data_IF_924797892073
#
_entry.id   IF_924797892073
#
_cell.length_a   1.000
_cell.length_b   1.000
_cell.length_c   1.000
_cell.angle_alpha   90.00
_cell.angle_beta   90.00
_cell.angle_gamma   90.00
#
_symmetry.space_group_name_H-M   'P 1'
#
loop_
_entity.id
_entity.type
_entity.pdbx_description
1 polymer ?
#
# COMPACT_ATOMS: atom_id res chain seq x y z
N UNK A 1 -8.27 -2.98 16.14
CA UNK A 1 -7.50 -4.17 16.94
C UNK A 1 -8.22 -4.36 17.70
N UNK A 2 -8.76 -5.27 18.70
CA UNK A 2 -9.68 -5.53 19.88
C UNK A 2 -8.30 -6.04 20.72
N UNK A 3 -6.95 -6.23 20.34
CA UNK A 3 -6.21 -6.53 21.73
C UNK A 3 -6.33 -5.88 22.77
N UNK A 4 -6.73 -6.30 24.00
CA UNK A 4 -6.67 -5.73 25.44
C UNK A 4 -5.56 -5.65 25.85
N UNK A 5 -4.65 -5.37 25.80
CA UNK A 5 -3.29 -5.25 25.44
C UNK A 5 -2.24 -4.47 24.66
N UNK A 6 -2.75 -4.09 23.48
CA UNK A 6 -2.22 -3.19 23.02
C UNK A 6 -2.61 -2.10 22.64
N UNK A 7 -1.93 -0.63 22.33
CA UNK A 7 -2.28 0.54 22.20
C UNK A 7 -1.62 1.00 20.81
N UNK A 8 -2.32 1.42 19.81
CA UNK A 8 -2.06 2.04 18.40
C UNK A 8 -1.80 3.43 18.40
N UNK A 9 -0.85 4.00 18.25
CA UNK A 9 -0.57 5.38 17.93
C UNK A 9 -0.18 5.82 16.59
N UNK A 10 -1.20 6.48 16.27
CA UNK A 10 -1.46 7.21 15.01
C UNK A 10 -0.15 8.17 14.96
N UNK A 11 0.10 7.77 13.37
CA UNK A 11 0.89 8.50 12.67
C UNK A 11 0.55 10.15 11.53
N UNK A 12 -0.49 9.03 10.74
CA UNK A 12 -1.01 9.51 9.88
C UNK A 12 -1.73 8.65 9.18
N UNK A 13 -2.67 9.28 8.07
CA UNK A 13 -3.11 8.61 6.76
C UNK A 13 -2.82 8.42 5.44
N UNK A 14 -3.35 7.46 5.05
CA UNK A 14 -2.70 7.01 3.44
C UNK A 14 -4.08 6.31 3.01
N UNK A 15 -3.78 6.34 1.38
CA UNK A 15 -4.77 6.02 0.45
C UNK A 15 -3.94 4.79 -0.26
N UNK A 16 -4.66 4.09 -1.37
CA UNK A 16 -4.21 2.95 -2.34
C UNK A 16 -4.03 3.85 -3.70
N UNK A 17 -3.36 3.23 -4.18
CA UNK A 17 -2.68 3.96 -5.36
C UNK A 17 -2.23 2.54 -6.24
N UNK A 18 -2.24 3.03 -7.88
CA UNK A 18 -1.30 1.65 -8.86
C UNK A 18 -0.41 2.14 -8.87
N UNK A 19 0.56 0.80 -8.24
CA UNK A 19 1.77 0.77 -8.62
C UNK A 19 2.27 0.43 -10.63
N UNK A 20 2.08 0.95 -11.00
CA UNK A 20 2.82 0.36 -12.69
C UNK A 20 4.42 0.72 -13.00
N UNK A 21 5.08 -0.29 -13.56
CA UNK A 21 6.09 -0.22 -14.66
C UNK A 21 6.18 0.75 -15.67
N UNK A 22 7.65 0.60 -16.32
CA UNK A 22 7.47 1.13 -17.82
C UNK A 22 6.92 0.75 -18.75
N UNK A 23 6.80 -0.76 -19.15
CA UNK A 23 6.04 -1.26 -19.93
C UNK A 23 4.66 -1.58 -19.78
N UNK A 24 4.10 -0.84 -18.75
CA UNK A 24 2.57 -0.77 -18.55
C UNK A 24 2.11 0.34 -19.73
N UNK A 25 0.81 0.08 -20.38
CA UNK A 25 0.14 1.16 -21.14
C UNK A 25 -0.39 2.34 -20.50
N UNK A 26 -0.25 2.32 -19.15
CA UNK A 26 -0.62 3.24 -18.44
C UNK A 26 0.14 4.06 -17.50
N UNK A 27 1.43 3.70 -18.08
CA UNK A 27 2.39 4.32 -16.93
C UNK A 27 2.62 6.00 -16.83
N UNK A 28 2.57 6.26 -18.39
CA UNK A 28 2.11 8.19 -18.30
C UNK A 28 1.09 8.45 -18.11
N UNK A 29 -0.27 7.54 -17.14
CA UNK A 29 -1.42 8.50 -16.71
C UNK A 29 -1.15 9.20 -15.50
N UNK A 30 -1.62 10.25 -15.56
CA UNK A 30 -2.02 11.27 -14.26
C UNK A 30 -2.98 10.56 -13.01
N UNK A 31 -3.70 10.05 -13.30
CA UNK A 31 -4.93 9.26 -12.88
C UNK A 31 -5.19 7.81 -13.36
N UNK A 32 -5.58 6.58 -13.14
CA UNK A 32 -6.19 5.86 -13.31
C UNK A 32 -7.55 5.56 -12.42
N UNK A 33 -8.05 4.47 -13.49
CA UNK A 33 -9.40 3.85 -12.75
C UNK A 33 -9.28 2.54 -12.77
N UNK A 34 -9.87 1.89 -11.96
CA UNK A 34 -9.91 0.58 -11.39
C UNK A 34 -10.90 -0.47 -12.81
N UNK A 35 -11.53 0.57 -13.31
CA UNK A 35 -12.10 -0.40 -14.70
C UNK A 35 -10.78 -0.74 -15.55
N UNK A 36 -10.02 0.67 -16.07
CA UNK A 36 -8.44 0.67 -16.93
C UNK A 36 -7.40 -0.48 -16.34
N UNK A 37 -7.83 -0.94 -15.19
CA UNK A 37 -6.88 -1.54 -14.39
C UNK A 37 -7.30 -2.89 -14.48
N UNK A 38 -8.37 -3.16 -14.42
CA UNK A 38 -9.17 -4.74 -14.68
C UNK A 38 -8.65 -5.67 -15.94
N UNK A 39 -8.18 -5.47 -17.19
CA UNK A 39 -7.31 -6.23 -18.33
C UNK A 39 -5.91 -6.59 -17.78
N UNK A 40 -5.28 -5.72 -16.96
CA UNK A 40 -4.03 -5.91 -16.93
C UNK A 40 -3.70 -6.93 -15.62
N UNK A 41 -3.12 -8.16 -15.25
CA UNK A 41 -2.54 -9.00 -14.45
C UNK A 41 -2.29 -8.35 -13.34
N UNK A 42 -3.01 -8.58 -12.64
CA UNK A 42 -2.42 -7.74 -10.83
C UNK A 42 -2.10 -9.17 -10.00
N UNK A 43 -0.58 -8.29 -9.52
CA UNK A 43 0.32 -9.16 -8.45
C UNK A 43 -0.06 -8.40 -7.01
N UNK A 44 -0.20 -9.65 -6.55
CA UNK A 44 -0.47 -9.74 -4.97
C UNK A 44 0.58 -10.45 -3.98
N UNK A 45 0.32 -10.16 -2.72
CA UNK A 45 0.80 -11.35 -1.44
C UNK A 45 -0.05 -11.85 -1.69
N UNK A 46 0.46 -13.44 -1.39
CA UNK A 46 -0.59 -14.42 -0.12
C UNK A 46 -1.59 -13.99 0.45
N UNK A 47 -2.64 -14.32 0.27
CA UNK A 47 -4.05 -14.12 1.04
C UNK A 47 -3.63 -13.93 2.69
N UNK A 48 -2.76 -14.90 3.12
CA UNK A 48 -2.02 -15.57 4.48
C UNK A 48 -1.63 -14.20 5.15
N UNK A 49 -0.97 -13.26 4.48
CA UNK A 49 -0.48 -12.08 5.15
C UNK A 49 -1.29 -10.97 5.41
N UNK A 50 -2.21 -10.89 5.11
CA UNK A 50 -3.27 -9.96 4.94
C UNK A 50 -5.21 -10.16 5.31
N UNK A 51 -5.21 -11.41 5.47
CA UNK A 51 -6.11 -11.89 5.71
C UNK A 51 -7.76 -11.49 5.31
N UNK A 52 -7.71 -10.55 5.64
CA UNK A 52 -9.39 -10.22 5.51
C UNK A 52 -9.22 -8.64 5.11
N UNK A 53 -8.20 -8.30 5.00
CA UNK A 53 -8.66 -6.59 4.44
C UNK A 53 -9.02 -6.58 2.89
N UNK A 54 -7.94 -7.42 1.88
CA UNK A 54 -8.10 -7.00 0.89
C UNK A 54 -9.55 -8.27 -0.19
N UNK A 55 -9.79 -9.12 1.06
CA UNK A 55 -11.56 -9.97 0.46
C UNK A 55 -12.66 -8.44 0.07
N UNK A 56 -12.37 -7.42 0.92
CA UNK A 56 -13.75 -6.35 0.92
C UNK A 56 -13.03 -5.21 0.05
N UNK A 57 -12.01 -5.57 -0.16
CA UNK A 57 -11.60 -3.83 -0.84
C UNK A 57 -12.38 -3.88 -2.00
N UNK A 58 -13.10 -2.48 -2.12
CA UNK A 58 -13.98 -1.99 -3.51
C UNK A 58 -13.61 -0.49 -3.53
N UNK A 59 -13.14 -0.35 -4.89
CA UNK A 59 -12.64 1.26 -5.20
C UNK A 59 -13.57 1.15 -6.21
N UNK A 60 -14.07 2.78 -6.13
CA UNK A 60 -15.18 2.86 -7.58
C UNK A 60 -15.88 2.03 -8.07
N UNK A 61 -16.68 1.17 -6.73
CA UNK A 61 -17.77 0.17 -7.39
C UNK A 61 -17.15 -1.59 -8.02
N UNK A 62 -15.25 -1.48 -7.81
CA UNK A 62 -14.47 -2.27 -8.31
C UNK A 62 -13.98 -3.63 -7.36
N UNK A 63 -14.27 -4.34 -6.93
CA UNK A 63 -13.93 -5.19 -6.22
C UNK A 63 -12.37 -6.33 -6.48
N UNK A 64 -11.31 -6.41 -5.62
CA UNK A 64 -10.20 -7.09 -6.38
C UNK A 64 -10.41 -8.30 -7.08
N UNK A 65 -11.77 -9.23 -6.40
CA UNK A 65 -12.02 -10.17 -7.03
C UNK A 65 -12.34 -10.41 -8.36
N UNK A 66 -12.51 -9.34 -9.16
CA UNK A 66 -12.54 -9.22 -10.63
C UNK A 66 -11.38 -8.78 -11.81
N UNK A 67 -9.83 -8.70 -10.81
CA UNK A 67 -9.32 -9.42 -11.71
C UNK A 67 -9.26 -10.63 -12.12
N UNK A 68 -8.93 -10.96 -13.25
CA UNK A 68 -9.35 -11.77 -14.11
C UNK A 68 -7.66 -13.46 -13.85
N UNK A 69 -6.52 -12.02 -14.09
CA UNK A 69 -5.32 -12.87 -13.74
C UNK A 69 -4.68 -11.86 -12.74
N UNK A 70 -4.45 -13.22 -11.89
CA UNK A 70 -3.82 -12.75 -10.45
C UNK A 70 -2.63 -13.36 -10.37
N UNK A 71 -1.65 -13.38 -9.79
CA UNK A 71 0.00 -13.08 -9.98
C UNK A 71 0.26 -13.25 -8.48
N UNK A 72 0.49 -14.42 -7.82
CA UNK A 72 0.60 -14.45 -6.18
C UNK A 72 2.40 -14.46 -5.83
N UNK A 73 3.13 -13.77 -5.38
CA UNK A 73 4.15 -13.34 -5.10
C UNK A 73 4.61 -12.78 -3.55
N UNK A 74 5.64 -14.02 -2.69
CA UNK A 74 6.14 -13.25 -1.44
C UNK A 74 6.77 -12.62 -1.18
N UNK A 75 7.13 -12.30 -2.22
CA UNK A 75 9.04 -11.79 -2.12
C UNK A 75 9.07 -10.01 -2.86
N UNK A 76 9.66 -9.23 -2.28
CA UNK A 76 9.70 -8.20 -2.74
C UNK A 76 10.26 -7.55 -3.99
N UNK A 77 11.52 -8.29 -3.88
CA UNK A 77 12.40 -7.85 -5.03
C UNK A 77 11.37 -8.62 -6.19
N UNK A 78 10.86 -9.79 -6.40
CA UNK A 78 10.16 -10.24 -7.49
C UNK A 78 9.31 -9.57 -7.74
N UNK A 79 8.15 -8.82 -7.02
CA UNK A 79 7.40 -8.01 -7.36
C UNK A 79 8.14 -6.83 -7.95
N UNK A 80 9.28 -6.57 -7.53
CA UNK A 80 9.50 -4.99 -8.19
C UNK A 80 10.08 -5.16 -9.20
N UNK A 81 10.76 -6.73 -9.83
CA UNK A 81 11.21 -7.45 -11.50
C UNK A 81 10.13 -7.65 -11.91
N UNK A 82 8.86 -8.17 -11.52
CA UNK A 82 7.93 -8.19 -12.03
C UNK A 82 7.01 -6.79 -12.78
N UNK A 83 7.42 -5.99 -11.88
CA UNK A 83 6.44 -4.47 -12.00
C UNK A 83 7.47 -3.87 -13.08
N UNK A 84 8.65 -3.74 -13.01
CA UNK A 84 9.75 -3.01 -14.12
C UNK A 84 9.56 -4.02 -15.46
N UNK A 85 9.30 -5.41 -15.62
CA UNK A 85 9.47 -5.98 -17.23
C UNK A 85 8.20 -6.29 -17.18
N UNK A 86 7.02 -6.20 -16.89
CA UNK A 86 5.75 -6.28 -17.09
C UNK A 86 4.44 -5.75 -17.72
N UNK A 87 3.20 -5.66 -17.99
CA UNK A 87 2.37 -4.97 -17.59
C UNK A 87 1.81 -5.40 -16.38
N UNK A 88 2.07 -5.96 -15.61
CA UNK A 88 1.53 -5.95 -13.98
C UNK A 88 0.98 -4.89 -13.50
N UNK A 89 -0.17 -4.85 -12.97
CA UNK A 89 -0.04 -3.64 -11.74
C UNK A 89 -0.40 -4.08 -10.60
N UNK A 90 0.37 -3.44 -9.54
CA UNK A 90 0.19 -4.03 -8.00
C UNK A 90 -0.62 -2.57 -7.37
N UNK A 91 -1.66 -2.45 -6.50
CA UNK A 91 -2.30 -1.70 -5.79
C UNK A 91 -1.69 -1.52 -4.31
N UNK A 92 -1.51 -0.94 -3.88
CA UNK A 92 -0.85 -0.40 -2.13
C UNK A 92 -1.31 1.33 -1.94
N UNK A 93 -0.52 0.98 -0.66
CA UNK A 93 -0.35 2.49 0.14
C UNK A 93 0.54 3.47 -0.70
N UNK A 94 0.67 4.67 -0.75
CA UNK A 94 1.32 5.92 -1.22
C UNK A 94 2.39 5.74 -0.44
N UNK A 95 2.63 5.67 0.81
CA UNK A 95 4.04 5.46 1.75
C UNK A 95 5.09 4.40 0.94
N UNK A 96 4.96 3.98 -0.03
CA UNK A 96 6.32 3.00 -0.73
C UNK A 96 6.55 3.95 -2.13
N UNK A 97 5.52 4.76 -2.23
CA UNK A 97 6.02 6.04 -3.92
C UNK A 97 7.75 6.46 -3.67
N UNK A 98 8.31 6.55 -2.88
CA UNK A 98 9.77 6.63 -3.02
C UNK A 98 10.64 5.82 -3.29
N UNK A 99 10.30 4.10 -2.66
CA UNK A 99 11.10 3.44 -2.92
C UNK A 99 10.86 3.07 -4.26
N UNK A 100 9.66 3.24 -4.59
CA UNK A 100 9.06 2.66 -5.98
C UNK A 100 9.92 3.41 -6.97
N UNK A 101 9.88 4.91 -6.95
CA UNK A 101 10.22 6.00 -7.63
C UNK A 101 11.85 5.27 -7.99
N UNK A 102 12.72 5.00 -6.98
CA UNK A 102 14.33 4.54 -7.61
C UNK A 102 14.30 3.35 -8.83
N UNK A 103 13.57 2.42 -8.59
CA UNK A 103 13.01 1.45 -9.90
C UNK A 103 12.33 1.79 -10.96
N UNK A 104 12.15 3.45 -11.24
CA UNK A 104 11.24 3.31 -12.18
C UNK A 104 9.97 2.82 -12.36
N UNK A 105 9.11 2.75 -11.35
CA UNK A 105 7.69 2.18 -10.69
C UNK A 105 6.79 3.48 -10.48
N UNK A 106 6.08 3.83 -11.39
CA UNK A 106 5.28 4.89 -10.65
C UNK A 106 3.96 4.53 -9.68
N UNK A 107 3.49 5.27 -9.08
CA UNK A 107 2.78 5.31 -7.89
C UNK A 107 1.53 6.27 -8.28
N UNK A 108 0.63 5.81 -8.82
CA UNK A 108 -0.52 6.41 -9.87
C UNK A 108 -1.40 6.51 -9.15
N UNK A 109 -2.18 7.89 -8.82
CA UNK A 109 -3.84 8.06 -8.19
C UNK A 109 -4.70 7.25 -9.09
N UNK A 110 -5.70 6.71 -7.92
CA UNK A 110 -7.22 5.84 -7.98
C UNK A 110 -8.09 6.69 -7.89
N UNK A 111 -8.38 6.61 -9.48
CA UNK A 111 -9.76 7.73 -9.20
C UNK A 111 -10.86 7.43 -8.26
N UNK A 112 -11.26 7.86 -7.53
CA UNK A 112 -12.80 7.67 -6.51
C UNK A 112 -12.40 6.84 -5.13
N UNK A 113 -10.73 7.04 -5.15
CA UNK A 113 -10.36 6.11 -4.35
C UNK A 113 -10.87 6.53 -2.63
N UNK A 114 -11.90 6.15 -1.88
CA UNK A 114 -12.31 6.50 -0.48
C UNK A 114 -10.95 5.49 0.07
N UNK A 115 -10.49 4.51 0.15
CA UNK A 115 -10.23 3.89 0.90
C UNK A 115 -8.92 4.82 1.80
N UNK A 116 -9.13 4.98 3.22
CA UNK A 116 -8.54 5.14 3.88
C UNK A 116 -7.67 4.48 5.11
N UNK A 117 -6.36 4.43 4.96
CA UNK A 117 -5.27 3.61 5.26
C UNK A 117 -4.91 4.02 6.67
N UNK A 118 -5.20 3.96 8.23
CA UNK A 118 -4.06 4.38 9.16
C UNK A 118 -2.91 4.00 9.65
N UNK A 119 -1.88 4.87 8.95
CA UNK A 119 -0.44 4.45 9.66
C UNK A 119 0.01 4.51 10.98
N UNK A 120 0.68 3.97 11.59
CA UNK A 120 0.98 4.51 13.24
C UNK A 120 1.87 3.28 13.71
N UNK A 121 2.22 2.91 14.53
CA UNK A 121 2.94 1.94 15.44
C UNK A 121 2.39 1.52 16.54
N UNK A 122 2.89 0.04 17.53
CA UNK A 122 1.77 -0.23 18.19
C UNK A 122 2.69 -0.61 19.34
N UNK A 123 2.68 -0.21 20.25
CA UNK A 123 3.18 -0.95 21.72
C UNK A 123 2.01 -1.77 22.97
N UNK A 124 2.65 -1.74 23.10
CA UNK A 124 2.13 -3.14 24.45
C UNK A 124 1.69 -1.90 25.33
N UNK A 125 0.21 -1.84 25.95
CA UNK A 125 -0.32 -1.20 27.20
C UNK A 125 0.53 -1.36 28.48
N UNK A 126 1.13 -0.69 29.18
CA UNK A 126 1.36 -0.62 30.37
C UNK A 126 2.78 -0.52 30.56
N UNK A 127 3.66 -1.42 29.18
CA UNK A 127 4.95 -1.23 28.85
C UNK A 127 5.48 0.26 28.68
N UNK A 128 6.58 0.67 29.05
CA UNK A 128 7.15 1.78 28.95
C UNK A 128 8.65 1.63 27.85
N UNK A 129 8.44 2.45 26.89
CA UNK A 129 9.43 2.06 25.36
C UNK A 129 11.27 2.66 26.15
N UNK A 130 11.77 1.79 25.81
CA UNK A 130 12.96 2.25 25.76
C UNK A 130 13.73 3.46 25.53
N UNK A 131 14.91 3.90 26.02
CA UNK A 131 15.73 4.85 25.10
C UNK A 131 15.39 5.11 23.69
N UNK A 132 15.86 4.16 23.50
CA UNK A 132 16.52 3.29 21.47
C UNK A 132 14.51 3.42 21.09
N UNK A 133 13.43 2.96 21.70
CA UNK A 133 12.31 2.99 20.67
C UNK A 133 11.81 4.31 20.98
N UNK A 134 12.19 5.17 21.81
CA UNK A 134 11.83 6.44 22.08
C UNK A 134 12.40 7.38 20.90
N UNK A 135 13.78 7.04 20.53
CA UNK A 135 14.60 7.90 19.46
C UNK A 135 13.99 7.64 18.27
N UNK A 136 13.43 6.21 18.07
CA UNK A 136 13.20 5.73 16.90
C UNK A 136 11.65 6.22 16.50
N UNK A 137 10.60 6.45 17.36
CA UNK A 137 9.26 6.68 17.22
C UNK A 137 9.36 8.02 17.13
N UNK A 138 10.36 8.95 17.43
CA UNK A 138 10.70 10.22 17.08
C UNK A 138 10.91 10.55 16.23
N UNK A 139 12.09 9.58 14.83
CA UNK A 139 12.03 9.40 13.82
C UNK A 139 10.99 9.58 12.99
N UNK A 140 10.23 8.53 13.29
CA UNK A 140 8.92 7.89 12.58
C UNK A 140 8.18 9.20 12.42
N UNK A 141 7.50 9.97 13.76
CA UNK A 141 6.97 11.57 13.72
C UNK A 141 7.16 12.26 13.32
N UNK A 142 8.65 12.94 13.20
CA UNK A 142 9.83 13.64 12.10
C UNK A 142 9.36 13.04 10.37
N UNK A 143 9.14 11.61 10.19
CA UNK A 143 9.11 11.36 8.59
C UNK A 143 7.54 11.70 8.40
N UNK A 144 6.47 11.69 9.34
CA UNK A 144 5.27 11.44 9.02
C UNK A 144 4.38 12.74 9.53
N UNK A 145 5.22 14.26 9.55
CA UNK A 145 4.83 15.01 9.90
C UNK A 145 2.83 15.53 10.36
N UNK A 146 2.22 15.31 11.15
CA UNK A 146 0.84 15.24 11.26
C UNK A 146 0.29 16.37 10.78
N UNK A 147 -0.67 16.22 9.71
CA UNK A 147 -1.23 17.52 8.91
C UNK A 147 -1.65 18.02 10.12
N UNK A 148 -1.64 18.92 10.26
CA UNK A 148 -2.68 20.09 11.66
C UNK A 148 -3.95 20.39 10.32
N UNK A 149 -5.19 20.39 10.37
CA UNK A 149 -6.24 20.31 9.63
C UNK A 149 -6.52 21.50 10.10
#
# INVERSE_FOLDING_TARGET
LKFKNLQFHALGTDTWYANIGPNHPLYHASEVTMEKLLPHPFVRLPDDYFSNLSFYLEIDGVRLEQFKRVVYVNDSAAILSLLRSTDVVRLGPGLSAPDFAEYGIRTIPIRNCQVQINVGWIQRSREMLSTEAQAFVKMLEELYPKNEK
#
